data_IF_636049705599
#
_entry.id   IF_636049705599
#
_cell.length_a   1.000
_cell.length_b   1.000
_cell.length_c   1.000
_cell.angle_alpha   90.00
_cell.angle_beta   90.00
_cell.angle_gamma   90.00
#
_symmetry.space_group_name_H-M   'P 1'
#
loop_
_entity.id
_entity.type
_entity.pdbx_description
1 polymer ?
#
# COMPACT_ATOMS: atom_id res chain seq x y z
N UNK A 1 12.91 2.70 12.64
CA UNK A 1 12.59 2.23 11.79
C UNK A 1 13.06 1.89 10.97
N UNK A 2 12.53 0.93 10.56
CA UNK A 2 13.14 0.47 9.06
C UNK A 2 12.22 0.93 7.97
N UNK A 3 11.03 1.27 8.63
CA UNK A 3 10.02 1.93 7.41
C UNK A 3 9.59 0.40 6.25
N UNK A 4 9.18 -0.55 7.17
CA UNK A 4 9.05 -1.76 6.18
C UNK A 4 7.72 -2.01 7.28
N UNK A 5 6.20 -1.94 6.41
CA UNK A 5 4.80 -2.33 7.40
C UNK A 5 4.34 -3.42 6.59
N UNK A 6 4.17 -4.75 7.48
CA UNK A 6 3.52 -5.87 6.66
C UNK A 6 2.18 -5.35 7.45
N UNK A 7 1.15 -5.46 6.45
CA UNK A 7 -0.34 -5.54 6.77
C UNK A 7 -1.03 -6.73 6.60
N UNK A 8 -0.77 -7.58 7.80
CA UNK A 8 -1.79 -8.83 7.46
C UNK A 8 -3.18 -9.18 8.36
N UNK A 9 -3.91 -9.37 7.29
CA UNK A 9 -5.81 -9.34 7.81
C UNK A 9 -5.94 -9.88 9.25
N UNK A 10 -6.83 -9.34 9.87
CA UNK A 10 -7.69 -7.95 9.67
C UNK A 10 -7.04 -6.72 9.77
N UNK A 11 -5.31 -6.53 9.93
CA UNK A 11 -5.39 -5.52 9.56
C UNK A 11 -5.37 -4.85 8.21
N UNK A 12 -5.59 -3.34 8.48
CA UNK A 12 -5.77 -2.97 7.50
C UNK A 12 -4.98 -1.83 7.09
N UNK A 13 -4.76 -0.88 7.76
CA UNK A 13 -4.38 0.53 8.16
C UNK A 13 -2.76 -0.01 9.17
N UNK A 14 -1.86 0.81 8.96
CA UNK A 14 -1.00 1.77 9.42
C UNK A 14 -0.93 2.48 9.66
N UNK A 15 -0.44 3.31 10.93
CA UNK A 15 0.31 4.68 11.30
C UNK A 15 1.78 4.83 10.80
N UNK A 16 2.30 5.95 10.06
CA UNK A 16 3.32 6.33 9.98
C UNK A 16 3.34 8.07 9.61
N UNK A 17 4.99 8.00 10.41
CA UNK A 17 5.16 9.50 10.30
C UNK A 17 6.24 9.81 9.32
N UNK A 18 5.64 10.58 8.22
CA UNK A 18 6.95 11.23 7.32
C UNK A 18 7.10 12.30 7.59
N UNK A 19 8.38 13.33 7.57
CA UNK A 19 8.71 14.77 7.93
C UNK A 19 7.81 15.41 6.84
N UNK A 20 7.24 16.31 7.02
CA UNK A 20 6.87 17.40 5.94
C UNK A 20 8.03 18.19 4.91
N UNK A 21 8.00 18.31 3.65
CA UNK A 21 8.78 18.61 2.56
C UNK A 21 9.89 17.69 2.30
N UNK A 22 10.07 16.60 2.57
CA UNK A 22 10.59 15.52 2.00
C UNK A 22 9.56 14.99 1.21
N UNK A 23 10.69 14.15 0.30
CA UNK A 23 10.08 13.14 -0.50
C UNK A 23 10.74 11.83 -0.47
N UNK A 24 9.32 10.72 -0.44
CA UNK A 24 9.25 9.55 -0.11
C UNK A 24 9.75 8.70 -1.18
N UNK A 25 9.80 7.37 -1.31
CA UNK A 25 9.45 6.58 -2.41
C UNK A 25 8.39 5.25 -1.20
N UNK A 26 7.48 4.98 -2.01
CA UNK A 26 7.11 3.47 -1.15
C UNK A 26 6.93 2.45 -2.58
N UNK A 27 6.94 1.29 -1.95
CA UNK A 27 6.75 0.25 -2.48
C UNK A 27 5.73 -0.88 -1.58
N UNK A 28 4.48 -1.79 -2.44
CA UNK A 28 4.05 -2.26 -1.80
C UNK A 28 3.97 -3.81 -2.65
N UNK A 29 3.32 -4.63 -2.11
CA UNK A 29 2.85 -5.82 -2.49
C UNK A 29 1.99 -6.96 -1.49
N UNK A 30 0.90 -6.68 -2.52
CA UNK A 30 -0.60 -7.22 -2.55
C UNK A 30 -0.54 -8.58 -2.43
N UNK A 31 -1.53 -9.49 -1.86
CA UNK A 31 -1.49 -11.18 -1.81
C UNK A 31 -3.11 -10.96 -1.32
N UNK A 32 -3.48 -11.78 -2.46
CA UNK A 32 -5.37 -12.08 -1.81
C UNK A 32 -6.46 -12.49 -2.95
N UNK A 33 -7.10 -12.97 -2.60
CA UNK A 33 -7.96 -13.53 -3.55
C UNK A 33 -8.18 -12.51 -4.63
N UNK A 34 -8.21 -13.72 -5.91
CA UNK A 34 -8.70 -12.55 -7.55
C UNK A 34 -10.31 -12.21 -7.34
N UNK A 35 -10.01 -11.21 -7.95
CA UNK A 35 -11.38 -10.12 -7.56
C UNK A 35 -11.50 -8.90 -6.33
N UNK A 36 -10.65 -9.58 -5.40
CA UNK A 36 -10.62 -8.57 -4.01
C UNK A 36 -9.92 -7.53 -4.90
N UNK A 37 -10.77 -5.99 -4.32
CA UNK A 37 -10.59 -4.73 -5.14
C UNK A 37 -9.70 -4.51 -3.68
N UNK A 38 -8.37 -3.39 -4.18
CA UNK A 38 -8.32 -2.80 -3.09
C UNK A 38 -7.55 -1.23 -3.17
N UNK A 39 -7.16 -0.06 -2.15
CA UNK A 39 -6.99 1.04 -2.13
C UNK A 39 -5.85 1.35 -1.07
N UNK A 40 -4.47 1.93 -1.63
CA UNK A 40 -3.51 2.63 -0.94
C UNK A 40 -3.83 3.53 -0.69
N UNK A 41 -3.55 4.07 0.53
CA UNK A 41 -3.80 5.56 0.94
C UNK A 41 -3.12 6.19 2.18
N UNK A 42 -2.51 7.15 1.92
CA UNK A 42 -1.61 7.72 3.03
C UNK A 42 -2.32 9.55 3.25
N UNK A 43 -2.97 9.45 4.37
CA UNK A 43 -3.83 10.51 4.62
C UNK A 43 -5.22 10.58 3.39
N UNK A 44 -5.26 11.69 3.02
CA UNK A 44 -6.75 11.68 2.20
C UNK A 44 -6.00 11.51 0.55
N UNK A 45 -4.68 10.93 0.44
CA UNK A 45 -4.19 11.13 -0.94
C UNK A 45 -4.41 9.30 -0.83
N UNK A 46 -5.02 9.08 -2.72
CA UNK A 46 -4.62 7.66 -3.35
C UNK A 46 -3.26 7.43 -3.76
N UNK A 47 -2.67 6.70 -3.33
CA UNK A 47 -1.02 6.29 -3.81
C UNK A 47 -1.55 5.33 -4.85
N UNK A 48 -2.49 4.26 -4.59
CA UNK A 48 -2.47 3.01 -5.75
C UNK A 48 -4.03 2.65 -5.42
N UNK A 49 -4.74 2.33 -6.80
CA UNK A 49 -5.96 1.44 -6.28
C UNK A 49 -6.12 0.51 -7.65
N UNK A 50 -6.52 -0.63 -7.40
CA UNK A 50 -6.98 -1.61 -8.52
C UNK A 50 -7.66 -3.06 -7.59
N UNK A 51 -7.90 -4.06 -8.57
CA UNK A 51 -8.21 -5.07 -8.23
C UNK A 51 -6.91 -6.03 -8.64
N UNK A 52 -6.85 -7.53 -7.16
CA UNK A 52 -6.28 -8.40 -7.94
C UNK A 52 -6.82 -9.23 -8.81
N UNK A 53 -5.91 -9.41 -10.03
CA UNK A 53 -6.30 -10.25 -10.87
C UNK A 53 -5.73 -12.10 -10.49
N UNK A 54 -6.33 -12.71 -11.75
CA UNK A 54 -5.84 -13.96 -11.31
C UNK A 54 -4.53 -14.68 -11.02
N UNK A 55 -3.55 -13.75 -10.62
CA UNK A 55 -2.50 -14.23 -10.16
C UNK A 55 -2.40 -14.21 -8.83
N UNK A 56 -3.72 -13.68 -8.36
CA UNK A 56 -4.03 -13.54 -6.40
C UNK A 56 -2.47 -12.22 -5.77
N UNK A 57 -2.00 -11.31 -6.52
CA UNK A 57 -1.17 -10.47 -6.44
C UNK A 57 -0.96 -9.34 -7.46
N UNK A 58 -0.80 -8.01 -6.20
CA UNK A 58 -0.58 -6.79 -6.83
C UNK A 58 0.86 -6.31 -6.47
N UNK A 59 1.71 -5.93 -7.12
CA UNK A 59 2.73 -5.08 -6.41
C UNK A 59 2.76 -3.55 -7.85
N UNK A 60 3.45 -2.81 -6.71
CA UNK A 60 4.47 -1.58 -7.65
C UNK A 60 4.58 -0.36 -6.27
N UNK A 61 5.21 0.43 -7.17
CA UNK A 61 6.03 1.46 -5.93
C UNK A 61 5.57 2.93 -7.11
N UNK A 62 5.88 3.74 -5.90
CA UNK A 62 6.01 5.36 -6.33
C UNK A 62 6.11 6.21 -5.77
N UNK A 63 6.19 7.54 -5.90
CA UNK A 63 6.96 8.53 -4.83
C UNK A 63 5.72 9.55 -4.52
N UNK A 64 5.93 9.75 -3.23
CA UNK A 64 5.15 11.22 -2.69
C UNK A 64 5.82 12.08 -2.06
#
# INVERSE_FOLDING_TARGET
DSGVYDLIHPNTFAEVSLNEGEMYGFRYSLHGKAGTSFKIELDDEVLAEGELDKSEAASGSGVV
#
